data_IF_256699302970
#
_entry.id   IF_256699302970
#
_cell.length_a   1.000
_cell.length_b   1.000
_cell.length_c   1.000
_cell.angle_alpha   90.00
_cell.angle_beta   90.00
_cell.angle_gamma   90.00
#
_symmetry.space_group_name_H-M   'P 1'
#
loop_
_entity.id
_entity.type
_entity.pdbx_description
1 polymer ?
#
# COMPACT_ATOMS: atom_id res chain seq x y z
N UNK A 1 0.75 -10.02 12.99
CA UNK A 1 1.53 -8.57 12.74
C UNK A 1 1.45 -8.22 10.98
N UNK A 2 1.11 -6.92 11.20
CA UNK A 2 1.17 -6.47 9.85
C UNK A 2 2.82 -6.32 9.44
N UNK A 3 3.44 -7.23 8.79
CA UNK A 3 5.34 -7.12 8.41
C UNK A 3 4.72 -6.82 6.81
N UNK A 4 4.82 -5.48 6.50
CA UNK A 4 5.35 -5.06 5.05
C UNK A 4 5.98 -5.65 4.57
N UNK A 5 5.94 -6.58 3.53
CA UNK A 5 6.68 -7.32 2.53
C UNK A 5 6.93 -6.40 0.94
N UNK A 6 8.39 -6.56 0.84
CA UNK A 6 8.62 -5.90 -0.43
C UNK A 6 9.07 -6.84 -1.65
N UNK A 7 8.81 -6.92 -2.84
CA UNK A 7 9.90 -7.57 -4.17
C UNK A 7 11.30 -7.02 -4.16
N UNK A 8 12.35 -7.85 -4.33
CA UNK A 8 13.78 -7.32 -4.18
C UNK A 8 13.68 -7.29 -5.55
N UNK A 9 14.49 -5.69 -5.87
CA UNK A 9 14.64 -5.48 -6.85
C UNK A 9 15.41 -5.93 -8.26
N UNK A 10 15.90 -6.96 -7.95
CA UNK A 10 16.39 -8.41 -9.08
C UNK A 10 15.53 -8.90 -9.21
N UNK A 11 14.08 -9.10 -8.61
CA UNK A 11 12.84 -9.99 -9.08
C UNK A 11 12.04 -9.48 -9.64
N UNK A 12 11.76 -7.87 -9.77
CA UNK A 12 10.93 -6.96 -10.17
C UNK A 12 10.65 -7.18 -11.74
N UNK A 13 11.61 -7.54 -13.00
CA UNK A 13 11.56 -7.99 -14.13
C UNK A 13 11.26 -9.48 -13.96
N UNK A 14 11.38 -10.63 -13.34
CA UNK A 14 10.77 -11.62 -13.12
C UNK A 14 9.84 -12.03 -13.23
N UNK A 15 9.21 -11.06 -12.24
CA UNK A 15 7.39 -10.88 -11.68
C UNK A 15 6.60 -10.38 -12.46
N UNK A 16 7.29 -9.14 -13.07
CA UNK A 16 6.51 -8.81 -14.97
C UNK A 16 6.75 -9.45 -15.47
N UNK A 17 7.65 -10.61 -16.02
CA UNK A 17 7.68 -11.67 -16.80
C UNK A 17 6.87 -12.82 -16.65
N UNK A 18 6.62 -13.02 -15.11
CA UNK A 18 5.67 -14.19 -14.48
C UNK A 18 4.06 -13.91 -14.65
N UNK A 19 3.94 -12.26 -15.05
CA UNK A 19 2.62 -11.51 -15.33
C UNK A 19 2.49 -12.01 -16.28
N UNK A 20 2.96 -12.05 -17.45
CA UNK A 20 2.86 -12.24 -18.91
C UNK A 20 2.40 -13.80 -18.97
N UNK A 21 3.36 -14.69 -18.48
CA UNK A 21 3.09 -16.22 -18.24
C UNK A 21 2.13 -16.69 -18.07
N UNK A 22 1.49 -16.57 -16.89
CA UNK A 22 0.13 -16.45 -16.75
C UNK A 22 -0.95 -15.99 -17.25
N UNK A 23 -0.64 -14.97 -18.51
CA UNK A 23 -1.71 -14.54 -19.37
C UNK A 23 -2.86 -13.04 -18.33
N UNK A 24 -1.78 -12.53 -17.71
CA UNK A 24 -2.89 -11.25 -16.97
C UNK A 24 -2.25 -10.14 -18.02
N UNK A 25 -2.88 -9.64 -18.91
CA UNK A 25 -2.67 -8.83 -20.18
C UNK A 25 -2.69 -7.16 -19.36
N UNK A 26 -3.10 -7.01 -18.13
CA UNK A 26 -2.96 -5.88 -17.20
C UNK A 26 -3.44 -5.87 -15.62
N UNK A 27 -2.31 -5.42 -15.11
CA UNK A 27 -2.32 -5.33 -13.46
C UNK A 27 -3.49 -4.83 -12.60
N UNK A 28 -5.05 -4.92 -13.48
CA UNK A 28 -6.05 -5.43 -12.84
C UNK A 28 -7.17 -6.44 -13.27
N UNK A 29 -6.54 -7.26 -14.13
CA UNK A 29 -7.05 -8.40 -13.89
C UNK A 29 -6.70 -9.12 -13.07
N UNK A 30 -4.67 -8.96 -12.87
CA UNK A 30 -4.57 -10.02 -11.62
C UNK A 30 -4.89 -9.10 -10.23
N UNK A 31 -5.48 -7.96 -10.27
CA UNK A 31 -5.92 -7.16 -8.93
C UNK A 31 -7.15 -7.93 -8.40
N UNK A 32 -8.34 -8.11 -9.68
CA UNK A 32 -9.48 -8.83 -9.77
C UNK A 32 -9.53 -10.24 -9.27
N UNK A 33 -8.46 -11.29 -9.49
CA UNK A 33 -8.29 -12.54 -9.60
C UNK A 33 -7.59 -12.57 -8.25
N UNK A 34 -6.59 -12.16 -7.56
CA UNK A 34 -5.98 -11.98 -6.29
C UNK A 34 -7.21 -11.93 -5.23
N UNK A 35 -7.77 -11.07 -5.77
CA UNK A 35 -9.05 -10.02 -4.98
C UNK A 35 -8.14 -8.83 -4.05
N UNK A 36 -7.11 -7.85 -4.75
CA UNK A 36 -6.52 -7.15 -3.79
C UNK A 36 -6.70 -5.95 -4.38
N UNK A 37 -6.41 -4.80 -3.68
CA UNK A 37 -6.60 -3.12 -4.48
C UNK A 37 -5.41 -3.23 -6.05
N UNK A 38 -6.02 -2.51 -7.17
CA UNK A 38 -4.99 -2.58 -8.00
C UNK A 38 -3.69 -1.57 -7.64
N UNK A 39 -3.58 -0.67 -6.94
CA UNK A 39 -2.53 0.20 -6.17
C UNK A 39 -1.20 -1.13 -5.26
N UNK A 40 -2.27 -2.04 -4.73
CA UNK A 40 -1.49 -3.07 -4.17
C UNK A 40 -0.62 -3.34 -4.88
N UNK A 41 -1.11 -3.97 -6.06
CA UNK A 41 -0.24 -5.20 -7.18
C UNK A 41 0.34 -3.90 -8.12
N UNK A 42 0.65 -2.64 -8.00
CA UNK A 42 1.05 -1.76 -8.90
C UNK A 42 2.45 -1.33 -7.87
N UNK A 43 1.95 -1.28 -6.54
CA UNK A 43 2.97 -1.34 -5.59
C UNK A 43 3.81 -2.62 -5.79
N UNK A 44 3.75 -3.35 -5.87
CA UNK A 44 3.97 -5.13 -5.42
C UNK A 44 4.94 -5.24 -7.05
N UNK A 45 4.47 -4.90 -8.00
CA UNK A 45 5.18 -4.54 -9.64
C UNK A 45 6.09 -3.53 -9.67
N UNK A 46 6.34 -2.92 -8.60
CA UNK A 46 7.15 -1.83 -8.46
C UNK A 46 8.14 -2.11 -7.47
N UNK A 47 8.15 -2.94 -6.90
CA UNK A 47 9.46 -3.33 -5.37
C UNK A 47 8.87 -2.64 -4.43
N UNK A 48 7.41 -2.18 -3.93
CA UNK A 48 7.12 -1.14 -2.92
C UNK A 48 6.39 -2.02 -1.59
N UNK A 49 6.42 -1.54 -0.71
CA UNK A 49 6.06 -1.76 0.10
C UNK A 49 4.38 -2.51 0.31
N UNK A 50 4.09 -3.64 0.62
CA UNK A 50 2.60 -4.73 0.52
C UNK A 50 2.81 -5.18 1.39
N UNK A 51 1.51 -5.50 1.60
CA UNK A 51 1.32 -6.28 3.00
C UNK A 51 1.01 -7.69 3.16
N UNK A 52 1.90 -8.67 3.86
CA UNK A 52 1.93 -10.09 4.01
C UNK A 52 0.91 -10.83 3.18
N UNK A 53 -0.24 -10.80 3.32
CA UNK A 53 -1.60 -11.48 3.03
C UNK A 53 -1.54 -11.19 1.83
N UNK A 54 -1.45 -9.83 1.69
CA UNK A 54 -1.55 -9.34 0.07
C UNK A 54 -0.55 -9.69 -1.19
N UNK A 55 0.46 -10.04 -0.71
CA UNK A 55 1.90 -10.17 -0.87
C UNK A 55 1.87 -11.64 -1.71
N UNK A 56 1.57 -13.00 -0.15
CA UNK A 56 1.21 -14.28 -0.41
C UNK A 56 0.76 -14.11 -1.59
N UNK A 57 -0.85 -13.98 -1.66
CA UNK A 57 -2.16 -13.73 -2.97
C UNK A 57 -1.58 -13.52 -4.05
N UNK A 58 -1.03 -12.50 -4.36
CA UNK A 58 -0.38 -11.87 -5.44
C UNK A 58 0.66 -12.87 -6.37
N UNK A 59 1.79 -13.56 -4.89
CA UNK A 59 3.00 -14.47 -5.28
C UNK A 59 1.93 -15.72 -5.55
N UNK A 60 1.13 -16.49 -5.45
CA UNK A 60 0.46 -17.43 -5.64
C UNK A 60 -0.34 -17.52 -6.94
N UNK A 61 -1.18 -16.35 -7.48
CA UNK A 61 -1.37 -16.40 -8.72
C UNK A 61 -0.79 -16.40 -9.58
N UNK A 62 0.47 -16.21 -9.71
CA UNK A 62 1.83 -15.59 -10.41
C UNK A 62 2.58 -16.82 -10.69
N UNK A 63 2.19 -18.16 -9.57
CA UNK A 63 3.04 -19.21 -9.42
C UNK A 63 4.50 -19.05 -8.99
N UNK A 64 4.72 -17.86 -8.10
CA UNK A 64 6.07 -17.37 -7.74
C UNK A 64 6.11 -17.86 -6.37
N UNK A 65 7.47 -18.40 -5.99
CA UNK A 65 7.65 -18.58 -4.17
C UNK A 65 7.87 -17.10 -3.60
N UNK A 66 7.05 -16.53 -2.55
CA UNK A 66 7.12 -15.08 -2.29
C UNK A 66 7.99 -15.41 -1.10
N UNK A 67 8.71 -16.14 -1.27
CA UNK A 67 9.75 -15.98 0.09
C UNK A 67 10.99 -16.38 -0.96
N UNK A 68 10.65 -16.02 -1.82
CA UNK A 68 12.74 -16.15 -2.75
C UNK A 68 12.49 -14.79 -3.76
N UNK A 69 11.50 -14.00 -3.79
CA UNK A 69 11.26 -12.96 -4.53
C UNK A 69 11.48 -11.66 -3.16
N UNK A 70 11.15 -12.33 -1.89
CA UNK A 70 11.28 -11.15 -0.82
C UNK A 70 12.68 -10.21 -0.24
N UNK A 71 12.61 -9.22 -0.82
CA UNK A 71 13.81 -8.70 -0.53
C UNK A 71 14.05 -8.87 1.25
N UNK A 72 15.24 -9.73 1.55
CA UNK A 72 16.11 -9.94 2.79
C UNK A 72 16.32 -9.17 3.39
N UNK A 73 16.38 -7.56 3.13
CA UNK A 73 17.32 -6.47 3.21
C UNK A 73 16.62 -6.26 4.81
N UNK A 74 17.57 -6.40 6.05
CA UNK A 74 16.76 -5.82 7.04
C UNK A 74 16.32 -4.42 7.57
N UNK A 75 16.78 -3.69 6.53
CA UNK A 75 16.95 -2.23 6.54
C UNK A 75 15.55 -1.46 6.36
N UNK A 76 14.61 -2.60 5.64
CA UNK A 76 13.11 -1.90 5.80
C UNK A 76 12.53 -1.92 7.64
N UNK A 77 13.10 -2.41 8.41
CA UNK A 77 12.37 -1.75 9.72
C UNK A 77 12.75 -0.28 9.46
N UNK A 78 11.27 0.25 10.08
CA UNK A 78 11.59 1.58 9.73
C UNK A 78 12.70 1.78 11.39
N UNK A 79 13.44 2.54 11.34
CA UNK A 79 14.56 2.63 12.60
C UNK A 79 13.99 2.54 13.44
N UNK A 80 14.62 1.80 14.52
CA UNK A 80 13.63 1.95 15.99
C UNK A 80 13.85 3.15 16.24
N UNK A 81 12.68 3.75 16.83
CA UNK A 81 11.95 5.15 17.15
C UNK A 81 13.17 6.09 17.71
N UNK A 82 13.98 6.76 17.04
CA UNK A 82 15.19 7.45 17.81
C UNK A 82 15.00 8.51 16.93
N UNK A 83 14.88 9.43 16.97
CA UNK A 83 14.93 10.95 16.69
C UNK A 83 14.30 11.13 15.46
N UNK A 84 12.72 11.69 15.83
CA UNK A 84 11.70 12.96 15.24
C UNK A 84 12.33 13.93 14.67
N UNK A 85 12.84 14.11 14.04
CA UNK A 85 13.87 15.56 13.24
C UNK A 85 12.50 16.85 13.08
N UNK A 86 12.32 17.74 14.01
CA UNK A 86 11.21 18.79 13.79
C UNK A 86 10.25 18.67 12.48
N UNK A 87 11.20 19.30 10.99
CA UNK A 87 11.02 18.81 9.85
C UNK A 87 10.22 17.82 9.06
N UNK A 88 10.40 16.79 9.97
CA UNK A 88 9.21 15.56 9.32
C UNK A 88 7.97 15.86 9.54
N UNK A 89 7.59 16.29 10.89
CA UNK A 89 6.87 16.96 11.23
C UNK A 89 5.34 17.74 10.32
N UNK A 90 6.57 18.90 9.80
CA UNK A 90 6.06 19.69 8.70
C UNK A 90 6.04 19.19 7.59
N UNK A 91 6.48 18.26 7.26
CA UNK A 91 6.01 17.64 5.59
C UNK A 91 4.73 16.89 5.82
N UNK A 92 3.88 16.33 7.17
CA UNK A 92 3.02 15.79 7.02
C UNK A 92 1.71 16.51 7.48
N UNK A 93 2.00 17.68 8.11
CA UNK A 93 0.76 18.80 8.58
C UNK A 93 0.93 19.24 6.74
N UNK A 94 1.80 19.67 6.22
CA UNK A 94 1.03 20.30 4.87
C UNK A 94 0.17 19.58 3.89
N UNK A 95 0.47 18.16 4.13
CA UNK A 95 -0.64 17.32 3.30
C UNK A 95 -1.96 16.58 3.97
N UNK A 96 -2.07 17.19 5.16
CA UNK A 96 -3.45 16.85 5.54
C UNK A 96 -4.07 18.35 5.67
N UNK A 97 -3.74 19.53 5.16
CA UNK A 97 -4.30 20.66 5.26
C UNK A 97 -5.09 21.11 3.79
N UNK A 98 -4.61 20.38 2.78
CA UNK A 98 -5.81 20.02 1.74
C UNK A 98 -6.80 19.39 1.18
N UNK A 99 -7.15 18.52 2.15
CA UNK A 99 -8.04 17.61 2.29
C UNK A 99 -9.12 18.45 3.01
N UNK A 100 -8.91 19.52 3.98
CA UNK A 100 -10.13 20.07 4.88
C UNK A 100 -10.58 21.29 4.11
N UNK A 101 -10.00 21.54 2.86
CA UNK A 101 -10.75 22.82 2.11
C UNK A 101 -11.65 22.74 1.10
N UNK A 102 -12.74 21.30 0.75
CA UNK A 102 -13.30 21.44 0.15
C UNK A 102 -14.32 20.85 0.74
N UNK A 103 -15.60 21.82 0.73
CA UNK A 103 -16.89 21.97 1.80
C UNK A 103 -17.68 20.75 1.21
N UNK A 104 -18.14 20.16 3.13
CA UNK A 104 -19.49 19.62 2.46
C UNK A 104 -20.40 20.04 3.94
N UNK A 105 -20.41 21.32 3.78
CA UNK A 105 -21.47 21.86 4.20
C UNK A 105 -22.87 21.14 4.30
N UNK A 106 -23.38 20.64 4.65
CA UNK A 106 -24.60 19.52 4.84
C UNK A 106 -25.13 18.77 5.58
N UNK A 107 -24.28 18.58 6.90
CA UNK A 107 -24.98 17.73 7.85
C UNK A 107 -25.84 18.48 9.39
N UNK A 108 -27.59 17.97 9.26
CA UNK A 108 -28.18 18.57 10.36
C UNK A 108 -27.33 18.39 11.83
N UNK A 109 -27.84 19.63 12.40
CA UNK A 109 -28.28 19.59 13.77
C UNK A 109 -29.48 20.50 13.76
N UNK A 110 -30.33 18.78 14.65
CA UNK A 110 -31.89 18.64 15.10
C UNK A 110 -31.80 19.67 16.39
N UNK A 111 -32.62 20.24 16.30
CA UNK A 111 -33.69 20.84 17.51
C UNK A 111 -33.12 20.44 18.99
N UNK A 112 -32.98 21.32 20.11
CA UNK A 112 -34.10 21.44 21.29
C UNK A 112 -33.65 22.44 22.24
N UNK A 113 -34.95 23.17 23.04
CA UNK A 113 -35.02 23.72 23.74
C UNK A 113 -34.22 24.14 24.71
N UNK A 114 -34.48 25.55 25.50
CA UNK A 114 -35.72 26.41 26.05
C UNK A 114 -35.35 26.30 27.35
N UNK A 115 -36.33 27.94 27.49
CA UNK A 115 -36.42 29.16 28.66
C UNK A 115 -35.30 29.15 29.25
N UNK A 116 -35.29 30.70 29.43
CA UNK A 116 -36.08 31.33 30.75
C UNK A 116 -36.21 32.56 30.51
#
# INVERSE_FOLDING_TARGET
MARSLRVALEFIQLVKSALQRQGYPNPQALATDAEVSLSTVESFLNGELVDDLDFVKISEKLGLEWQAIVSQNPENQPPPHEYLSPEHRQRLEKRQRTFNKSGISGFKKYSKSGKM
#
